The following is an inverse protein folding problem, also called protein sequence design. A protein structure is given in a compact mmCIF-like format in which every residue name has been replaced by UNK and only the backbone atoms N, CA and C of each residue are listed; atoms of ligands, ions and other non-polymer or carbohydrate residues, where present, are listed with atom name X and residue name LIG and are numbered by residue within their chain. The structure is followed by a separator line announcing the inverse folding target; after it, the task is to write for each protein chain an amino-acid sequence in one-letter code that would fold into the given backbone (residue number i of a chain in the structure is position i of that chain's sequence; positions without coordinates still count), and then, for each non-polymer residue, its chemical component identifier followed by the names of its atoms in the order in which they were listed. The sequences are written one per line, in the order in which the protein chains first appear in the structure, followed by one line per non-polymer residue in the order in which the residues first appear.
data_IF_233110965588
#
_entry.id   IF_233110965588
#
_cell.length_a   1.000
_cell.length_b   1.000
_cell.length_c   1.000
_cell.angle_alpha   90.00
_cell.angle_beta   90.00
_cell.angle_gamma   90.00
#
_symmetry.space_group_name_H-M   'P 1'
#
loop_
_entity.id
_entity.type
_entity.pdbx_description
1 polymer ?
#
# COMPACT_ATOMS: atom_id res chain seq x y z
N UNK A 1 -3.68 23.17 20.90
CA UNK A 1 -3.98 23.13 21.91
C UNK A 1 -3.90 21.55 22.45
N UNK A 2 -4.55 20.66 21.22
CA UNK A 2 -5.27 19.20 21.33
C UNK A 2 -3.90 18.40 21.31
N UNK A 3 -3.06 18.03 20.34
CA UNK A 3 -1.54 17.60 19.88
C UNK A 3 -0.85 17.50 21.19
N UNK A 4 -0.96 18.90 22.02
CA UNK A 4 0.30 19.13 23.00
C UNK A 4 0.10 18.61 23.87
N UNK A 5 -1.27 18.93 24.19
CA UNK A 5 -2.14 18.28 25.70
C UNK A 5 -1.71 16.74 25.97
N UNK A 6 -2.40 15.89 24.24
CA UNK A 6 -2.40 14.62 24.17
C UNK A 6 -0.97 14.19 24.15
N UNK A 7 0.42 14.67 24.08
CA UNK A 7 1.49 14.29 24.28
C UNK A 7 2.00 14.62 25.38
N UNK A 8 1.39 15.77 26.16
CA UNK A 8 1.78 15.77 27.62
C UNK A 8 1.10 15.08 28.47
N UNK A 9 0.15 13.92 28.12
CA UNK A 9 -0.81 13.04 28.79
C UNK A 9 0.06 11.78 28.32
N UNK A 10 0.36 11.58 26.85
CA UNK A 10 1.38 10.51 26.36
C UNK A 10 2.93 10.38 27.48
N UNK A 11 3.28 11.21 27.69
CA UNK A 11 4.90 11.95 28.44
C UNK A 11 4.62 11.25 29.81
N UNK A 12 3.78 11.80 30.19
CA UNK A 12 3.24 11.03 31.94
C UNK A 12 2.71 9.79 31.83
N UNK A 13 2.16 9.17 31.29
CA UNK A 13 1.97 7.81 31.50
C UNK A 13 2.99 7.21 30.51
N UNK A 14 3.70 7.61 30.23
CA UNK A 14 5.16 6.59 29.37
C UNK A 14 5.99 6.50 30.32
N UNK A 15 6.90 7.88 30.26
CA UNK A 15 7.80 8.75 31.32
C UNK A 15 7.88 8.61 32.99
N UNK A 16 6.71 7.85 33.71
CA UNK A 16 6.37 7.86 34.82
C UNK A 16 6.67 6.81 35.26
N UNK A 17 6.33 5.33 34.86
CA UNK A 17 5.86 4.17 35.12
C UNK A 17 7.72 3.68 35.27
N UNK A 18 8.11 2.95 36.55
CA UNK A 18 9.70 2.90 36.38
C UNK A 18 10.05 1.71 36.39
N UNK A 19 8.79 0.70 36.16
CA UNK A 19 9.10 -1.25 35.93
C UNK A 19 9.38 -1.02 34.08
N UNK A 20 9.32 0.09 32.88
CA UNK A 20 9.87 -0.15 31.98
C UNK A 20 11.70 0.73 31.68
N UNK A 21 12.62 -0.11 31.73
CA UNK A 21 14.05 1.08 30.90
C UNK A 21 13.81 2.37 30.48
N UNK A 22 14.53 3.13 30.53
CA UNK A 22 14.25 4.46 30.42
C UNK A 22 14.43 4.33 28.77
N UNK A 23 15.19 3.91 27.54
CA UNK A 23 15.21 3.21 26.44
C UNK A 23 14.11 2.75 26.00
N UNK A 24 13.25 2.23 27.01
CA UNK A 24 11.92 1.56 26.03
C UNK A 24 10.49 2.82 26.30
N UNK A 25 10.84 3.36 27.48
CA UNK A 25 10.21 4.90 27.69
C UNK A 25 10.21 5.89 26.48
N UNK A 26 11.55 6.07 26.31
CA UNK A 26 11.57 6.94 24.82
C UNK A 26 11.08 6.44 23.71
N UNK A 27 11.38 5.42 23.33
CA UNK A 27 10.83 4.93 21.99
C UNK A 27 9.32 4.79 22.34
N UNK A 28 8.88 4.25 23.15
CA UNK A 28 7.14 4.27 23.09
C UNK A 28 6.91 5.77 23.00
N UNK A 29 7.37 6.80 24.14
CA UNK A 29 7.07 8.02 23.63
C UNK A 29 7.15 8.68 22.32
N UNK A 30 8.11 8.28 21.98
CA UNK A 30 8.34 9.10 20.49
C UNK A 30 7.48 8.42 19.56
N UNK A 31 7.15 7.19 19.48
CA UNK A 31 6.04 6.54 18.73
C UNK A 31 4.70 6.67 18.80
N UNK A 32 4.13 7.23 20.04
CA UNK A 32 2.58 7.54 20.88
C UNK A 32 2.95 9.09 19.94
N UNK A 33 3.98 10.25 20.17
CA UNK A 33 3.81 11.22 19.79
C UNK A 33 3.42 11.34 18.21
N UNK A 34 4.11 10.19 17.33
CA UNK A 34 4.19 10.28 16.03
C UNK A 34 3.11 9.81 15.60
N UNK A 35 2.58 9.38 16.32
CA UNK A 35 0.58 8.45 16.63
C UNK A 35 -0.27 9.46 16.81
N UNK A 36 -0.26 10.67 17.59
CA UNK A 36 -1.07 11.52 17.69
C UNK A 36 -0.81 12.78 16.47
N UNK A 37 0.69 13.03 15.99
CA UNK A 37 0.48 13.84 15.28
C UNK A 37 0.05 13.47 13.82
N UNK A 38 0.10 12.26 13.32
CA UNK A 38 -0.45 11.68 12.37
C UNK A 38 -2.35 11.66 12.45
N UNK A 39 -2.96 11.42 13.46
CA UNK A 39 -3.97 11.97 13.96
C UNK A 39 -4.76 12.39 13.98
N UNK A 40 -4.08 13.46 14.61
CA UNK A 40 -4.48 15.32 15.19
C UNK A 40 -3.95 16.57 14.14
N UNK A 41 -2.80 15.90 13.45
CA UNK A 41 -2.53 17.10 12.28
C UNK A 41 -2.58 16.95 10.95
N UNK A 42 -2.45 18.03 10.25
CA UNK A 42 -2.45 17.72 8.79
C UNK A 42 -0.92 17.91 7.92
N UNK A 43 0.23 17.65 9.12
CA UNK A 43 1.63 17.37 8.74
C UNK A 43 1.95 16.33 7.93
N UNK A 44 2.70 17.00 7.37
CA UNK A 44 3.45 15.47 6.53
C UNK A 44 3.95 14.67 7.51
N UNK A 45 3.15 13.56 6.91
CA UNK A 45 3.66 11.84 7.54
C UNK A 45 5.02 12.15 7.09
N UNK A 46 5.95 11.99 6.74
CA UNK A 46 7.37 11.46 6.53
C UNK A 46 8.14 12.41 7.57
N UNK A 47 7.65 14.02 7.43
CA UNK A 47 8.37 15.08 8.73
C UNK A 47 8.21 14.50 10.07
N UNK A 48 7.08 14.14 10.56
CA UNK A 48 6.23 13.74 11.25
C UNK A 48 7.10 12.14 11.44
N UNK A 49 7.39 11.50 10.66
CA UNK A 49 7.99 9.89 11.40
C UNK A 49 9.46 10.43 11.40
N UNK A 50 10.05 11.11 10.14
CA UNK A 50 11.21 11.31 10.58
C UNK A 50 12.01 12.26 11.86
N UNK A 51 11.01 13.22 12.24
CA UNK A 51 11.28 13.97 13.54
C UNK A 51 11.26 13.26 14.95
N UNK A 52 9.91 12.23 14.73
CA UNK A 52 9.76 11.38 15.60
C UNK A 52 10.86 10.02 15.82
N UNK A 53 11.51 9.86 14.75
CA UNK A 53 12.81 8.91 15.31
C UNK A 53 14.04 9.27 15.69
N UNK A 54 14.52 11.27 15.10
CA UNK A 54 15.45 11.76 15.59
C UNK A 54 15.23 12.29 16.88
N UNK A 55 13.37 13.00 17.37
CA UNK A 55 13.47 12.65 18.93
C UNK A 55 13.69 11.60 19.60
N UNK A 56 13.69 10.55 19.07
CA UNK A 56 13.67 8.80 19.37
C UNK A 56 15.33 8.37 20.01
N UNK A 57 16.39 9.09 19.12
CA UNK A 57 17.53 8.98 18.77
C UNK A 57 18.13 10.05 20.04
N UNK A 58 17.76 11.06 19.99
CA UNK A 58 18.72 12.09 20.82
C UNK A 58 18.07 12.41 21.95
N UNK A 59 16.51 11.57 22.43
CA UNK A 59 16.50 11.32 24.06
C UNK A 59 17.00 10.07 24.25
N UNK A 60 17.65 9.04 23.66
CA UNK A 60 18.53 7.86 23.57
C UNK A 60 17.54 6.68 23.92
N UNK A 61 16.01 6.80 23.04
CA UNK A 61 15.82 5.53 23.26
C UNK A 61 16.15 4.57 22.27
N UNK A 62 17.27 5.15 21.47
CA UNK A 62 17.11 4.19 19.82
C UNK A 62 18.98 4.86 19.45
N UNK A 63 19.74 4.01 19.26
CA UNK A 63 20.92 4.36 18.71
C UNK A 63 20.83 5.09 17.40
N UNK A 64 21.83 5.51 16.80
CA UNK A 64 22.06 6.35 15.85
C UNK A 64 21.98 5.36 14.52
N UNK A 65 22.51 4.31 14.45
CA UNK A 65 22.14 2.94 13.62
C UNK A 65 20.97 2.41 12.67
N UNK A 66 19.57 2.81 13.88
CA UNK A 66 18.72 2.44 13.53
C UNK A 66 17.95 3.24 12.61
N UNK A 67 18.27 4.63 12.18
CA UNK A 67 17.78 5.18 11.14
C UNK A 67 18.91 4.62 10.06
N UNK A 68 19.92 4.10 9.94
CA UNK A 68 21.14 3.64 8.77
C UNK A 68 20.71 2.66 8.25
N UNK A 69 20.20 1.60 9.60
CA UNK A 69 19.67 -0.03 9.10
C UNK A 69 18.00 0.16 8.32
N UNK A 70 17.49 1.37 8.91
CA UNK A 70 16.23 1.49 7.84
C UNK A 70 16.17 1.36 6.32
N UNK A 71 17.04 2.22 6.14
CA UNK A 71 17.71 2.55 4.30
C UNK A 71 18.44 1.70 3.98
N UNK A 72 18.49 0.26 4.67
CA UNK A 72 19.47 -0.78 4.30
C UNK A 72 18.27 -1.98 4.04
N UNK A 73 16.98 -1.70 4.00
CA UNK A 73 16.35 -2.83 4.36
C UNK A 73 15.56 -2.55 2.39
N UNK A 74 15.29 -4.51 2.53
CA UNK A 74 15.03 -4.49 1.13
C UNK A 74 13.54 -4.09 0.33
N UNK A 75 12.72 -3.85 1.09
CA UNK A 75 11.35 -2.96 0.87
C UNK A 75 11.79 -1.26 0.63
N UNK A 76 12.84 -0.28 1.32
CA UNK A 76 13.25 0.68 0.53
C UNK A 76 13.40 0.71 -1.14
N UNK A 77 14.28 -0.15 -1.48
CA UNK A 77 14.64 -0.78 -2.69
C UNK A 77 13.70 -0.95 -3.53
N UNK A 78 12.45 -2.19 -3.16
CA UNK A 78 11.68 -2.62 -3.53
C UNK A 78 10.26 -1.11 -4.18
N UNK A 79 10.28 -0.33 -2.82
CA UNK A 79 9.32 0.83 -3.12
C UNK A 79 10.06 1.19 -4.35
N UNK A 80 11.65 1.97 -3.99
CA UNK A 80 12.06 3.24 -5.71
C UNK A 80 12.29 2.09 -6.81
N UNK A 81 12.01 0.94 -7.35
CA UNK A 81 12.26 0.29 -8.15
C UNK A 81 10.57 0.37 -8.39
N UNK A 82 9.83 0.11 -8.02
CA UNK A 82 8.34 -0.27 -8.28
C UNK A 82 7.80 1.25 -8.59
N UNK A 83 8.08 2.66 -7.68
CA UNK A 83 7.62 3.78 -8.32
C UNK A 83 8.09 4.21 -9.72
N UNK A 84 9.73 3.68 -10.15
CA UNK A 84 10.40 3.94 -11.26
C UNK A 84 9.43 3.37 -12.63
N UNK A 85 8.94 1.84 -11.78
CA UNK A 85 8.14 1.20 -12.88
C UNK A 85 6.48 2.34 -13.51
N UNK A 86 5.85 2.80 -12.49
CA UNK A 86 4.97 3.13 -12.06
C UNK A 86 4.95 4.26 -13.14
N UNK A 87 6.25 4.94 -13.01
CA UNK A 87 6.61 6.63 -13.63
C UNK A 87 6.50 6.07 -15.71
N UNK A 88 7.00 4.97 -15.71
CA UNK A 88 7.02 3.99 -16.85
C UNK A 88 6.19 3.94 -17.56
N UNK A 89 5.50 2.97 -16.73
CA UNK A 89 3.56 2.97 -17.37
C UNK A 89 2.97 4.54 -17.61
N UNK A 90 2.97 5.19 -16.69
CA UNK A 90 2.40 6.48 -17.30
C UNK A 90 3.17 7.02 -18.11
N UNK A 91 4.40 7.41 -18.36
CA UNK A 91 5.02 7.71 -19.39
C UNK A 91 4.97 7.42 -20.85
N UNK A 92 4.39 5.69 -20.83
CA UNK A 92 4.36 5.11 -22.23
C UNK A 92 2.67 5.26 -22.71
N UNK A 93 2.08 5.61 -21.33
CA UNK A 93 0.51 5.42 -22.02
C UNK A 93 0.57 4.44 -21.84
N UNK A 94 1.28 3.04 -21.16
CA UNK A 94 0.57 1.65 -21.25
C UNK A 94 -0.71 1.81 -20.31
N UNK A 95 -1.20 2.56 -19.47
CA UNK A 95 -1.95 2.49 -17.87
C UNK A 95 -3.26 3.36 -19.15
N UNK A 96 -3.02 4.64 -19.52
CA UNK A 96 -4.53 4.63 -20.36
C UNK A 96 -4.88 3.55 -20.80
N UNK A 97 -4.25 3.12 -22.19
CA UNK A 97 -4.13 1.80 -22.93
C UNK A 97 -4.97 1.06 -22.25
N UNK A 98 -4.09 -0.03 -21.16
CA UNK A 98 -5.07 -0.52 -20.22
C UNK A 98 -6.64 -0.18 -20.11
N UNK A 99 -6.82 0.91 -19.82
CA UNK A 99 -7.78 1.10 -18.98
C UNK A 99 -9.03 1.98 -20.12
N UNK A 100 -8.41 1.90 -21.38
CA UNK A 100 -9.49 2.20 -22.46
C UNK A 100 -9.78 0.80 -23.42
N UNK A 101 -9.02 0.11 -23.05
CA UNK A 101 -9.33 -1.53 -23.82
C UNK A 101 -11.00 -1.69 -22.59
N UNK A 102 -10.96 -1.41 -21.31
CA UNK A 102 -12.43 -1.56 -20.57
C UNK A 102 -13.08 -0.38 -21.17
N UNK A 103 -12.77 0.95 -21.32
CA UNK A 103 -13.83 1.47 -21.89
C UNK A 103 -14.66 0.89 -23.26
N UNK A 104 -13.71 0.37 -24.15
CA UNK A 104 -14.00 0.56 -25.47
C UNK A 104 -15.22 -1.15 -25.53
N UNK A 105 -14.17 -2.26 -24.40
CA UNK A 105 -15.45 -3.68 -24.58
C UNK A 105 -17.23 -2.97 -23.83
N UNK A 106 -17.07 -1.84 -23.41
CA UNK A 106 -18.25 -2.28 -22.10
C UNK A 106 -19.38 -1.61 -22.88
N UNK A 107 -20.61 -2.53 -23.26
CA UNK A 107 -21.68 -2.00 -23.79
C UNK A 107 -22.73 -1.39 -22.61
N UNK A 108 -22.59 -1.57 -21.90
CA UNK A 108 -23.37 -1.00 -20.65
C UNK A 108 -22.72 -0.59 -19.80
N UNK A 109 -23.73 0.07 -18.69
CA UNK A 109 -23.12 0.19 -17.66
C UNK A 109 -22.75 -0.62 -16.42
N UNK A 110 -23.60 -1.68 -16.41
CA UNK A 110 -23.53 -3.34 -16.02
C UNK A 110 -22.00 -3.72 -15.95
N UNK A 111 -21.83 -3.83 -17.19
CA UNK A 111 -20.30 -4.49 -18.20
C UNK A 111 -19.61 -3.51 -17.88
N UNK A 112 -19.38 -2.10 -17.44
CA UNK A 112 -18.33 -0.97 -17.11
C UNK A 112 -17.85 -1.36 -15.76
N UNK A 113 -18.86 -1.50 -15.11
CA UNK A 113 -18.35 -1.95 -13.17
C UNK A 113 -17.64 -3.14 -13.27
N UNK A 114 -18.45 -4.21 -14.17
CA UNK A 114 -17.59 -5.38 -13.85
C UNK A 114 -15.87 -5.62 -14.70
N UNK A 115 -16.26 -5.02 -15.36
CA UNK A 115 -14.76 -5.01 -16.54
C UNK A 115 -13.68 -4.15 -15.89
N UNK A 116 -14.01 -3.21 -15.12
CA UNK A 116 -13.42 -1.93 -14.38
C UNK A 116 -12.83 -2.67 -13.27
N UNK A 117 -13.88 -3.84 -12.49
CA UNK A 117 -13.15 -4.39 -10.97
C UNK A 117 -11.96 -5.56 -11.55
N UNK A 118 -12.57 -6.36 -12.77
CA UNK A 118 -11.58 -7.26 -13.27
C UNK A 118 -10.09 -6.52 -13.69
N UNK A 119 -9.85 -5.06 -14.06
CA UNK A 119 -8.97 -4.50 -14.83
C UNK A 119 -8.12 -4.17 -13.46
N UNK A 120 -8.45 -2.85 -12.73
CA UNK A 120 -8.12 -2.25 -11.52
C UNK A 120 -7.54 -3.55 -10.54
N UNK A 121 -8.27 -4.95 -10.32
CA UNK A 121 -7.31 -5.81 -9.58
C UNK A 121 -5.99 -6.07 -10.12
N UNK A 122 -5.56 -6.66 -11.26
CA UNK A 122 -3.92 -6.95 -11.60
C UNK A 122 -3.40 -5.80 -11.35
N UNK A 123 -3.76 -4.18 -11.35
CA UNK A 123 -2.89 -2.74 -11.73
C UNK A 123 -2.07 -2.95 -10.25
N UNK A 124 -2.89 -3.39 -9.27
CA UNK A 124 -2.04 -3.38 -8.40
C UNK A 124 -0.72 -4.41 -7.73
N UNK A 125 -0.39 -4.90 -8.93
CA UNK A 125 0.98 -5.91 -9.12
C UNK A 125 1.81 -5.16 -10.06
N UNK A 126 1.12 -3.93 -10.44
CA UNK A 126 2.22 -2.99 -11.29
C UNK A 126 2.71 -1.67 -10.99
N UNK A 127 1.59 -1.59 -9.90
CA UNK A 127 1.61 0.11 -9.65
C UNK A 127 1.65 -0.02 -8.10
N UNK A 128 2.59 0.35 -7.53
CA UNK A 128 2.76 0.11 -5.95
C UNK A 128 2.05 1.01 -4.77
N UNK A 129 1.07 1.90 -5.14
CA UNK A 129 0.70 2.87 -4.70
C UNK A 129 -0.65 3.07 -4.85
N UNK A 130 -1.48 3.29 -4.29
CA UNK A 130 -3.18 3.58 -4.33
C UNK A 130 -3.72 4.87 -4.61
N UNK A 131 -3.12 5.43 -4.77
CA UNK A 131 -2.73 6.96 -5.18
C UNK A 131 -2.38 7.51 -6.44
N UNK A 132 -1.14 6.35 -6.67
CA UNK A 132 -0.62 6.25 -8.25
C UNK A 132 -1.90 5.22 -9.10
N UNK A 133 -2.44 4.39 -8.45
CA UNK A 133 -3.43 3.36 -9.25
C UNK A 133 -4.51 4.45 -9.31
N UNK A 134 -5.20 5.76 -8.55
CA UNK A 134 -6.50 6.09 -8.99
C UNK A 134 -5.98 7.43 -9.79
N UNK A 135 -4.73 8.18 -9.60
CA UNK A 135 -4.65 8.71 -10.89
C UNK A 135 -4.47 8.06 -12.11
N UNK A 136 -4.14 7.23 -12.18
CA UNK A 136 -4.23 6.56 -13.55
C UNK A 136 -5.73 6.44 -14.36
N UNK A 137 -6.41 5.74 -12.73
CA UNK A 137 -8.11 5.53 -13.12
C UNK A 137 -8.79 6.72 -13.27
N UNK A 138 -8.30 7.84 -12.95
CA UNK A 138 -9.69 8.74 -12.83
C UNK A 138 -9.28 9.18 -14.35
N UNK A 139 -8.93 9.42 -15.64
CA UNK A 139 -8.97 9.99 -16.81
C UNK A 139 -10.69 9.12 -17.43
N UNK A 140 -10.39 7.75 -17.02
CA UNK A 140 -11.38 6.49 -17.50
C UNK A 140 -12.45 6.92 -16.22
N UNK A 141 -12.36 7.07 -15.38
CA UNK A 141 -13.38 7.54 -14.43
C UNK A 141 -14.25 8.94 -15.14
N UNK A 142 -13.48 9.86 -15.67
CA UNK A 142 -14.17 11.11 -16.36
C UNK A 142 -14.93 10.51 -16.92
N UNK A 143 -14.00 10.05 -18.21
CA UNK A 143 -14.89 9.54 -19.64
C UNK A 143 -16.05 8.73 -19.43
N UNK A 144 -15.94 7.74 -18.19
CA UNK A 144 -17.24 7.35 -18.13
C UNK A 144 -18.59 7.78 -17.55
N UNK A 145 -17.87 8.65 -16.81
CA UNK A 145 -18.80 9.61 -15.53
C UNK A 145 -19.81 10.42 -16.88
N UNK A 146 -18.76 11.55 -18.12
CA UNK A 146 -19.43 12.31 -18.78
C UNK A 146 -20.13 11.41 -19.72
N UNK A 147 -19.75 10.45 -20.42
CA UNK A 147 -20.88 9.44 -21.41
C UNK A 147 -22.05 8.96 -20.39
N UNK A 148 -22.16 8.86 -18.91
CA UNK A 148 -23.53 8.00 -18.24
C UNK A 148 -24.12 9.58 -18.35
N UNK A 149 -23.54 10.39 -18.01
CA UNK A 149 -24.62 11.76 -17.66
C UNK A 149 -25.51 11.43 -16.81
N UNK A 150 -25.32 10.86 -15.82
CA UNK A 150 -26.57 10.62 -14.63
C UNK A 150 -26.05 10.58 -13.06
N UNK A 151 -26.25 11.43 -12.14
CA UNK A 151 -25.61 11.47 -10.79
C UNK A 151 -25.18 9.74 -10.43
N UNK A 152 -25.92 9.10 -10.29
CA UNK A 152 -26.10 7.52 -9.67
C UNK A 152 -25.40 6.57 -10.47
N UNK A 153 -25.14 6.61 -11.75
CA UNK A 153 -24.02 6.12 -12.46
C UNK A 153 -22.49 6.78 -11.73
N UNK A 154 -22.19 7.98 -12.39
CA UNK A 154 -20.82 8.81 -11.30
C UNK A 154 -20.81 8.36 -10.36
N UNK A 155 -21.82 8.31 -9.05
CA UNK A 155 -21.51 7.97 -7.70
C UNK A 155 -21.21 6.81 -7.29
N UNK A 156 -21.41 5.97 -8.20
CA UNK A 156 -21.52 3.82 -8.58
C UNK A 156 -20.29 3.97 -8.87
N UNK A 157 -19.74 4.47 -9.64
CA UNK A 157 -18.22 4.72 -10.03
C UNK A 157 -17.09 5.09 -9.06
N UNK A 158 -17.43 6.48 -8.32
CA UNK A 158 -16.70 7.19 -7.67
C UNK A 158 -16.40 6.42 -6.59
N UNK A 159 -17.49 5.44 -6.19
CA UNK A 159 -17.14 4.50 -4.64
C UNK A 159 -16.53 3.47 -5.30
N UNK A 160 -17.23 2.77 -6.51
CA UNK A 160 -16.27 1.62 -6.92
C UNK A 160 -14.79 1.52 -7.23
N UNK A 161 -14.36 2.56 -7.48
CA UNK A 161 -12.90 2.28 -8.23
C UNK A 161 -12.21 2.44 -6.95
N UNK A 162 -12.50 3.30 -6.06
CA UNK A 162 -11.29 3.60 -5.01
C UNK A 162 -11.41 2.35 -3.98
N UNK A 163 -12.96 1.87 -3.89
CA UNK A 163 -13.00 0.73 -3.36
C UNK A 163 -12.09 -0.08 -3.77
N UNK A 164 -12.18 -0.62 -4.97
CA UNK A 164 -11.53 -1.94 -5.67
C UNK A 164 -10.17 -1.61 -5.34
N UNK A 165 -9.17 -0.08 -6.01
CA UNK A 165 -8.08 -0.01 -5.74
C UNK A 165 -7.46 -0.50 -4.24
N UNK A 166 -8.15 -0.04 -3.24
CA UNK A 166 -8.32 -0.19 -1.66
C UNK A 166 -8.07 -1.87 -1.66
N UNK A 167 -8.95 -2.47 -1.51
CA UNK A 167 -9.15 -4.13 -1.88
C UNK A 167 -8.03 -4.60 -2.52
N UNK A 168 -8.05 -4.35 -3.68
CA UNK A 168 -6.88 -5.19 -4.84
C UNK A 168 -5.58 -4.98 -4.18
N UNK A 169 -5.25 -3.87 -3.04
CA UNK A 169 -3.72 -3.78 -2.53
C UNK A 169 -3.96 -5.80 -1.48
N UNK A 170 -4.58 -5.85 -1.31
CA UNK A 170 -4.32 -7.43 -0.04
C UNK A 170 -3.81 -8.29 -0.67
N UNK A 171 -4.34 -8.46 -2.26
CA UNK A 171 -3.68 -9.48 -3.59
C UNK A 171 -1.95 -8.90 -3.24
N UNK A 172 -1.27 -8.21 -3.09
CA UNK A 172 0.19 -8.44 -3.45
C UNK A 172 0.78 -7.37 -2.64
N UNK A 173 2.06 -8.26 -2.33
CA UNK A 173 2.96 -7.35 -0.87
C UNK A 173 3.19 -5.78 -1.30
N UNK A 174 3.22 -5.79 -2.78
CA UNK A 174 3.65 -4.26 -3.34
C UNK A 174 2.20 -3.27 -2.96
N UNK A 175 1.40 -3.78 -2.63
CA UNK A 175 0.30 -2.87 -2.95
C UNK A 175 -0.27 -1.93 -2.03
N UNK A 176 0.65 -2.00 -1.07
CA UNK A 176 0.31 -0.74 -0.14
C UNK A 176 1.71 -1.11 0.82
N UNK A 177 2.39 -0.03 1.12
CA UNK A 177 3.70 0.23 2.30
C UNK A 177 3.77 -0.14 3.56
N UNK A 178 1.90 -0.39 3.72
CA UNK A 178 2.02 -1.24 5.21
C UNK A 178 2.31 -2.83 5.48
N UNK A 179 2.36 -3.31 4.05
CA UNK A 179 2.27 -4.54 3.98
C UNK A 179 3.63 -4.74 3.93
N UNK A 180 4.60 -3.87 3.23
CA UNK A 180 6.25 -4.26 3.28
C UNK A 180 6.56 -3.66 4.59
N UNK A 181 6.31 -2.71 5.40
CA UNK A 181 6.39 -2.90 7.12
C UNK A 181 5.95 -3.87 8.07
N UNK A 182 4.74 -4.48 7.70
CA UNK A 182 4.38 -5.41 8.41
C UNK A 182 4.91 -6.83 8.00
N UNK A 183 5.58 -7.30 6.80
CA UNK A 183 6.52 -8.02 6.52
C UNK A 183 8.08 -8.20 6.96
N UNK A 184 8.93 -6.60 6.75
CA UNK A 184 10.12 -6.60 7.44
C UNK A 184 10.13 -6.58 9.06
N UNK A 185 9.18 -6.06 9.77
CA UNK A 185 9.37 -6.44 10.97
C UNK A 185 8.37 -7.82 11.69
N UNK A 186 7.91 -8.47 10.74
CA UNK A 186 7.45 -9.99 10.93
C UNK A 186 9.03 -10.58 11.19
N UNK A 187 9.35 -10.34 10.03
CA UNK A 187 10.91 -11.39 9.95
C UNK A 187 11.65 -10.59 11.20
N UNK A 188 12.17 -9.72 11.37
CA UNK A 188 13.39 -9.12 12.43
C UNK A 188 12.18 -9.75 13.57
N UNK A 189 11.40 -9.82 14.31
CA UNK A 189 10.51 -10.43 15.37
C UNK A 189 10.92 -12.07 14.95
N UNK A 190 10.46 -12.72 14.31
CA UNK A 190 9.87 -13.85 14.29
C UNK A 190 11.06 -14.96 13.47
N UNK A 191 12.01 -14.46 12.45
CA UNK A 191 13.08 -14.99 11.59
C UNK A 191 12.30 -15.50 10.59
N UNK A 192 10.94 -15.28 10.61
CA UNK A 192 10.26 -16.13 9.42
C UNK A 192 10.27 -14.51 8.45
N UNK A 193 10.10 -14.87 7.43
CA UNK A 193 9.67 -13.78 6.35
C UNK A 193 8.22 -14.22 5.44
N UNK A 194 7.25 -13.64 4.83
CA UNK A 194 6.66 -13.97 4.06
C UNK A 194 7.03 -13.63 2.57
N UNK A 195 7.48 -14.65 1.69
CA UNK A 195 7.68 -14.56 0.11
C UNK A 195 6.60 -14.05 -0.37
N UNK A 196 7.05 -13.15 -1.58
CA UNK A 196 5.76 -13.00 -2.16
C UNK A 196 4.74 -13.46 -2.91
N UNK A 197 5.16 -15.19 -3.16
CA UNK A 197 4.06 -16.35 -4.14
C UNK A 197 2.78 -16.07 -2.69
N UNK A 198 3.89 -16.79 -1.33
CA UNK A 198 2.86 -17.07 -0.37
C UNK A 198 1.47 -16.09 -0.11
N UNK A 199 2.12 -14.90 0.01
CA UNK A 199 1.50 -13.35 0.10
C UNK A 199 0.39 -13.40 -1.36
N UNK A 200 0.33 -13.68 -1.82
CA UNK A 200 -0.28 -13.68 -3.19
C UNK A 200 -1.13 -14.89 -2.84
N UNK A 201 -0.56 -16.41 -2.93
CA UNK A 201 -1.80 -17.41 -2.55
C UNK A 201 -3.05 -17.09 -1.67
N UNK A 202 -2.70 -16.20 -0.37
CA UNK A 202 -3.10 -15.48 0.01
C UNK A 202 -4.02 -14.50 0.05
N UNK A 203 -3.66 -13.48 -0.46
CA UNK A 203 -4.02 -12.46 -0.66
C UNK A 203 -5.09 -12.65 -1.89
N UNK A 204 -4.50 -12.86 -3.30
CA UNK A 204 -5.53 -12.44 -4.68
C UNK A 204 -7.02 -13.44 -4.14
N UNK A 205 -7.07 -14.73 -3.57
CA UNK A 205 -8.21 -15.15 -3.42
C UNK A 205 -9.17 -14.27 -2.78
N UNK A 206 -8.83 -13.87 -1.57
CA UNK A 206 -9.31 -12.89 -0.53
C UNK A 206 -9.69 -11.26 -1.57
N UNK A 207 -8.43 -11.16 -2.24
CA UNK A 207 -8.86 -9.47 -2.61
C UNK A 207 -9.64 -9.73 -4.79
N UNK A 208 -9.52 -10.59 -4.73
CA UNK A 208 -10.53 -11.08 -5.88
C UNK A 208 -12.29 -11.11 -5.44
N UNK A 209 -12.17 -12.08 -4.32
CA UNK A 209 -13.87 -12.38 -3.80
C UNK A 209 -13.87 -11.03 -3.19
N UNK A 210 -13.24 -10.35 -2.62
CA UNK A 210 -14.27 -8.54 -1.79
C UNK A 210 -14.04 -7.96 -2.66
N UNK A 211 -12.97 -8.08 -4.11
CA UNK A 211 -13.63 -6.62 -5.10
C UNK A 211 -14.26 -7.01 -6.30
N UNK A 212 -14.92 -8.17 -6.25
CA UNK A 212 -16.65 -8.80 -6.85
C UNK A 212 -17.57 -8.39 -6.46
N UNK A 213 -17.68 -8.79 -4.59
CA UNK A 213 -18.68 -8.74 -4.06
C UNK A 213 -18.64 -7.06 -3.60
N UNK A 214 -17.63 -6.24 -3.16
CA UNK A 214 -17.81 -4.94 -3.26
C UNK A 214 -18.44 -4.37 -4.48
N UNK A 215 -18.04 -4.42 -6.06
CA UNK A 215 -18.51 -4.52 -6.84
C UNK A 215 -20.45 -4.97 -7.00
N UNK A 216 -20.47 -5.98 -6.48
CA UNK A 216 -22.01 -6.40 -6.54
C UNK A 216 -22.94 -5.69 -5.85
N UNK A 217 -22.16 -4.99 -3.91
CA UNK A 217 -23.31 -4.44 -3.17
C UNK A 217 -22.87 -3.17 -3.74
N UNK A 218 -22.12 -2.04 -4.72
CA UNK A 218 -22.32 -1.13 -4.85
C UNK A 218 -23.40 -1.04 -5.97
N UNK A 219 -23.31 -1.83 -6.64
CA UNK A 219 -24.28 -1.90 -8.06
C UNK A 219 -25.67 -2.38 -7.41
N UNK A 220 -26.24 -2.92 -6.13
CA UNK A 220 -27.37 -3.33 -5.43
C UNK A 220 -27.87 -2.12 -5.09
N UNK A 221 -27.32 -1.78 -4.05
CA UNK A 221 -27.57 -0.15 -3.12
C UNK A 221 -27.49 0.99 -3.78
N UNK A 222 -26.64 0.81 -5.17
CA UNK A 222 -26.95 2.52 -5.96
C UNK A 222 -27.44 2.77 -7.44
N UNK A 223 -27.76 1.58 -7.60
CA UNK A 223 -27.95 1.35 -8.97
C UNK A 223 -29.35 0.50 -9.05
N UNK A 224 -30.71 1.09 -9.98
CA UNK A 224 -32.13 -0.09 -10.55
C UNK A 224 -31.19 -0.61 -11.80
N UNK A 225 -32.18 -1.62 -12.23
CA UNK A 225 -32.29 -2.11 -13.04
C UNK A 225 -32.32 -1.56 -14.53
N UNK A 226 -32.96 -0.50 -14.52
CA UNK A 226 -33.08 0.31 -16.08
C UNK A 226 -31.76 0.90 -16.29
N UNK A 227 -30.87 1.44 -15.07
CA UNK A 227 -29.66 2.18 -15.16
C UNK A 227 -28.40 0.89 -15.26
N UNK A 228 -28.61 0.11 -15.19
CA UNK A 228 -27.76 -1.05 -15.10
C UNK A 228 -27.53 -1.69 -17.15
N UNK A 229 -28.40 -1.81 -17.14
CA UNK A 229 -29.22 -1.80 -18.40
C UNK A 229 -28.84 -0.32 -19.84
N UNK A 230 -28.74 0.59 -18.94
CA UNK A 230 -28.06 1.42 -20.19
C UNK A 230 -26.63 1.08 -20.81
N UNK A 231 -26.91 1.71 -22.27
CA UNK A 231 -25.83 1.67 -22.95
C UNK A 231 -24.94 2.83 -22.87
N UNK A 232 -23.64 2.38 -22.67
CA UNK A 232 -22.55 3.60 -22.38
C UNK A 232 -22.32 3.56 -24.46
N UNK A 233 -22.20 4.82 -25.12
CA UNK A 233 -21.50 5.38 -26.23
C UNK A 233 -20.23 5.86 -25.90
N UNK A 234 -19.26 4.69 -25.80
CA UNK A 234 -17.84 5.59 -25.68
C UNK A 234 -17.25 5.68 -26.85
N UNK A 235 -16.63 6.94 -27.27
CA UNK A 235 -15.74 6.88 -28.46
C UNK A 235 -14.46 6.78 -27.82
N UNK A 236 -13.45 5.85 -28.10
CA UNK A 236 -12.38 5.99 -27.78
C UNK A 236 -11.10 6.34 -29.11
N UNK A 237 -10.38 7.11 -28.75
CA UNK A 237 -9.49 7.70 -29.80
C UNK A 237 -8.28 6.36 -30.10
N UNK A 238 -8.25 5.51 -29.10
CA UNK A 238 -7.54 4.32 -28.63
C UNK A 238 -7.63 3.21 -29.67
N UNK A 239 -8.71 3.17 -29.72
CA UNK A 239 -9.33 1.75 -30.49
C UNK A 239 -8.77 1.76 -31.77
N UNK A 240 -8.31 0.23 -31.48
CA UNK A 240 -7.94 -0.45 -33.11
C UNK A 240 -6.18 0.31 -33.41
N UNK A 241 -5.72 1.02 -32.74
CA UNK A 241 -4.20 1.08 -32.65
C UNK A 241 -3.50 0.30 -32.03
N UNK A 242 -2.21 -0.18 -32.79
CA UNK A 242 -1.49 -1.30 -32.20
C UNK A 242 -0.65 -0.55 -30.99
N UNK A 243 -0.18 -1.78 -30.12
CA UNK A 243 0.68 -1.17 -28.81
C UNK A 243 2.10 -0.77 -29.50
N UNK A 244 2.68 0.58 -28.99
CA UNK A 244 3.50 1.08 -29.50
C UNK A 244 4.86 0.22 -28.93
N UNK A 245 6.09 0.51 -29.47
CA UNK A 245 7.27 -0.34 -29.22
C UNK A 245 7.30 -0.03 -27.54
N UNK A 246 7.63 1.19 -27.21
CA UNK A 246 7.63 1.50 -25.45
C UNK A 246 6.55 1.19 -25.04
N UNK A 247 5.29 0.86 -25.31
CA UNK A 247 4.38 0.48 -24.53
C UNK A 247 4.53 -1.28 -24.45
N UNK A 248 4.71 -1.86 -25.28
CA UNK A 248 5.15 -3.35 -25.42
C UNK A 248 6.38 -3.84 -24.59
N UNK A 249 7.45 -2.62 -24.71
CA UNK A 249 8.69 -3.33 -23.82
C UNK A 249 7.96 -2.87 -22.33
N UNK A 250 7.78 -1.47 -21.93
CA UNK A 250 7.05 -1.46 -20.81
C UNK A 250 6.61 -3.09 -20.32
N UNK A 251 5.42 -3.24 -21.21
CA UNK A 251 4.63 -4.13 -20.62
C UNK A 251 5.49 -5.73 -20.68
N UNK A 252 6.25 -5.76 -21.50
CA UNK A 252 7.43 -7.06 -21.51
C UNK A 252 7.79 -7.38 -20.15
N UNK A 253 8.67 -5.94 -19.90
CA UNK A 253 9.98 -5.61 -18.69
C UNK A 253 8.67 -6.34 -17.12
N UNK A 254 7.29 -5.39 -17.16
CA UNK A 254 6.33 -5.99 -16.14
C UNK A 254 6.45 -7.61 -16.01
N UNK A 255 5.82 -8.03 -17.05
CA UNK A 255 5.54 -9.51 -17.06
C UNK A 255 6.31 -10.69 -16.90
N UNK A 256 7.90 -10.11 -17.21
CA UNK A 256 8.79 -11.12 -17.02
C UNK A 256 9.25 -10.69 -15.19
N UNK A 257 8.89 -9.65 -15.05
CA UNK A 257 9.40 -9.15 -13.01
C UNK A 257 8.24 -10.10 -12.52
N UNK A 258 7.13 -9.83 -12.81
CA UNK A 258 5.95 -10.87 -12.36
C UNK A 258 6.39 -12.42 -12.23
N UNK A 259 6.50 -12.70 -13.20
CA UNK A 259 6.86 -14.22 -13.17
C UNK A 259 8.39 -14.41 -12.75
N UNK A 260 9.15 -13.58 -12.22
CA UNK A 260 10.58 -14.05 -11.49
C UNK A 260 9.96 -13.47 -9.88
N UNK A 261 9.29 -12.64 -9.81
CA UNK A 261 8.31 -12.52 -8.41
C UNK A 261 7.89 -14.43 -7.77
N UNK A 262 7.12 -14.33 -8.34
CA UNK A 262 6.39 -15.40 -8.43
C UNK A 262 7.29 -16.34 -8.22
N UNK A 263 8.07 -16.81 -9.10
CA UNK A 263 9.25 -17.76 -9.57
C UNK A 263 10.60 -17.44 -8.15
N UNK A 264 10.41 -16.65 -7.04
CA UNK A 264 11.25 -15.98 -5.79
C UNK A 264 12.04 -17.57 -5.31
N UNK A 265 11.03 -18.67 -4.76
CA UNK A 265 11.21 -19.54 -4.28
C UNK A 265 12.00 -20.57 -4.90
N UNK A 266 12.09 -20.60 -6.35
CA UNK A 266 12.66 -21.33 -7.28
C UNK A 266 14.27 -20.65 -7.60
N UNK A 267 14.72 -19.35 -7.75
CA UNK A 267 15.66 -19.15 -7.59
C UNK A 267 16.28 -17.99 -6.89
N UNK A 268 15.95 -17.72 -5.77
CA UNK A 268 16.26 -17.32 -4.33
C UNK A 268 16.63 -15.71 -4.80
N UNK A 269 16.10 -15.15 -5.37
CA UNK A 269 16.44 -13.66 -5.68
C UNK A 269 15.52 -12.67 -5.18
N UNK A 270 16.09 -12.30 -4.44
CA UNK A 270 14.75 -10.92 -4.00
C UNK A 270 14.15 -10.08 -4.66
N UNK A 271 12.84 -9.85 -4.62
CA UNK A 271 11.82 -9.71 -5.27
C UNK A 271 12.66 -7.81 -5.51
N UNK A 272 13.21 -7.04 -4.08
CA UNK A 272 13.67 -5.73 -4.32
C UNK A 272 14.82 -5.70 -5.49
N UNK A 273 15.93 -6.53 -5.66
CA UNK A 273 17.07 -6.92 -6.81
C UNK A 273 15.94 -7.22 -8.27
N UNK A 274 15.16 -7.54 -8.21
CA UNK A 274 14.35 -8.45 -9.20
C UNK A 274 13.61 -6.89 -9.68
N UNK A 275 13.38 -6.24 -8.74
CA UNK A 275 12.89 -5.17 -9.28
C UNK A 275 13.17 -4.12 -10.09
N UNK A 276 14.73 -3.52 -8.99
CA UNK A 276 15.54 -2.64 -9.67
C UNK A 276 16.17 -2.94 -10.88
N UNK A 277 16.48 -3.79 -10.93
CA UNK A 277 17.13 -4.56 -12.52
C UNK A 277 15.94 -4.04 -14.19
N UNK A 278 14.57 -4.50 -13.61
CA UNK A 278 13.73 -3.78 -14.17
C UNK A 278 13.53 -2.69 -14.28
N UNK A 279 13.44 -1.33 -13.03
CA UNK A 279 13.65 -0.27 -13.24
C UNK A 279 14.47 0.06 -14.17
N UNK A 280 16.10 -0.32 -13.90
CA UNK A 280 17.38 -0.13 -14.43
C UNK A 280 16.84 -0.45 -16.27
N UNK A 281 16.43 -1.51 -16.76
CA UNK A 281 15.92 -1.88 -18.12
C UNK A 281 14.94 -0.62 -18.54
N UNK A 282 14.47 -0.49 -17.83
CA UNK A 282 13.46 0.75 -18.28
C UNK A 282 13.74 2.14 -18.20
N UNK A 283 15.11 2.14 -17.67
CA UNK A 283 15.63 3.47 -17.71
C UNK A 283 16.91 3.42 -19.13
N UNK A 284 17.72 2.75 -19.24
CA UNK A 284 18.77 2.27 -20.01
C UNK A 284 18.65 3.22 -20.84
N UNK A 285 19.75 3.82 -21.04
CA UNK A 285 20.31 4.71 -22.14
C UNK A 285 19.97 4.03 -23.56
N UNK A 286 19.32 4.50 -24.22
CA UNK A 286 19.51 3.95 -25.90
C UNK A 286 18.08 3.08 -26.41
N UNK A 287 17.98 2.29 -24.75
CA UNK A 287 16.70 1.13 -24.97
C UNK A 287 16.25 1.34 -24.42
N UNK A 288 15.96 2.28 -22.72
CA UNK A 288 14.80 2.63 -21.83
C UNK A 288 13.70 3.38 -22.47
N UNK A 289 12.89 3.28 -22.36
CA UNK A 289 11.38 3.67 -22.23
C UNK A 289 11.77 5.53 -21.30
N UNK A 290 12.43 5.90 -20.42
CA UNK A 290 12.73 6.51 -20.07
C UNK A 290 13.98 7.16 -19.55
N UNK A 291 14.22 8.70 -19.42
CA UNK A 291 16.00 8.86 -18.85
C UNK A 291 15.63 8.41 -17.27
N UNK A 292 17.01 7.80 -16.90
CA UNK A 292 17.28 7.79 -15.54
C UNK A 292 16.98 8.91 -14.27
N UNK A 293 17.00 10.33 -14.79
CA UNK A 293 16.06 11.34 -14.11
C UNK A 293 14.97 10.88 -13.97
N UNK A 294 14.02 11.02 -15.08
CA UNK A 294 12.76 11.16 -14.78
C UNK A 294 12.41 9.48 -14.56
N UNK A 295 12.82 8.83 -14.43
CA UNK A 295 12.47 8.08 -13.62
C UNK A 295 12.76 7.98 -12.04
N UNK A 296 13.93 8.61 -11.01
CA UNK A 296 13.99 8.88 -10.01
C UNK A 296 13.10 10.44 -9.56
N UNK A 297 12.73 10.62 -10.33
CA UNK A 297 11.71 12.32 -10.39
C UNK A 297 10.53 11.40 -10.29
N UNK A 298 9.83 9.69 -10.68
CA UNK A 298 8.73 9.51 -10.55
C UNK A 298 8.56 8.55 -8.86
N UNK A 299 9.64 8.73 -7.95
CA UNK A 299 9.80 8.06 -6.69
C UNK A 299 9.36 9.28 -5.75
N UNK A 300 8.40 8.76 -4.88
CA UNK A 300 7.66 9.54 -4.16
C UNK A 300 8.95 9.28 -2.49
N UNK A 301 9.41 10.44 -2.65
CA UNK A 301 10.25 10.33 -1.76
C UNK A 301 10.10 10.59 0.03
N UNK A 302 8.72 11.59 -0.19
CA UNK A 302 7.74 11.29 0.93
C UNK A 302 7.74 10.12 1.18
N UNK A 303 7.11 9.16 0.42
CA UNK A 303 6.65 7.83 1.30
C UNK A 303 7.91 6.89 1.59
N UNK A 304 9.16 7.07 0.84
CA UNK A 304 10.46 6.26 0.96
C UNK A 304 10.98 6.99 2.80
N UNK A 305 10.73 8.22 2.92
CA UNK A 305 11.26 8.23 4.08
C UNK A 305 10.55 8.26 4.87
N UNK A 306 9.13 8.48 5.09
CA UNK A 306 8.19 7.66 5.79
C UNK A 306 7.89 5.99 6.32
N UNK A 307 8.50 5.34 5.27
CA UNK A 307 8.31 4.09 5.63
C UNK A 307 10.06 3.50 6.39
N UNK A 308 10.78 4.02 6.07
CA UNK A 308 12.25 4.61 6.85
C UNK A 308 12.04 4.35 7.89
N UNK A 309 11.33 6.04 8.13
CA UNK A 309 11.91 6.18 9.60
C UNK A 309 10.13 5.36 10.38
N UNK A 310 9.53 5.25 9.93
CA UNK A 310 8.78 4.29 10.57
C UNK A 310 9.07 2.40 10.93
N UNK A 311 9.73 1.97 9.95
CA UNK A 311 10.36 0.95 10.16
C UNK A 311 11.86 1.35 11.63
N UNK A 312 12.68 2.37 11.42
CA UNK A 312 13.41 2.73 12.80
C UNK A 312 12.68 2.77 14.05
N UNK A 313 11.38 3.46 13.80
CA UNK A 313 10.62 3.77 15.04
C UNK A 313 9.92 2.40 15.88
N UNK A 314 9.72 1.64 14.56
CA UNK A 314 9.07 -0.14 15.09
C UNK A 314 10.10 -0.70 15.68
N UNK A 315 11.47 -0.68 14.61
CA UNK A 315 12.25 -1.49 15.65
C UNK A 315 13.22 -0.96 16.86
N UNK A 316 12.89 0.15 17.21
CA UNK A 316 13.32 0.81 18.33
C UNK A 316 12.52 0.42 19.66
N UNK A 317 11.12 -0.09 19.36
CA UNK A 317 10.11 -0.80 20.16
C UNK A 317 10.35 -1.79 20.57
N UNK A 318 10.99 -2.56 19.21
CA UNK A 318 11.16 -3.79 19.37
C UNK A 318 12.39 -4.18 20.85
N UNK A 319 13.85 -3.47 20.21
CA UNK A 319 14.68 -3.51 20.51
C UNK A 319 14.91 -2.99 22.44
N UNK A 320 14.33 -2.10 21.95
CA UNK A 320 14.46 -1.24 23.86
C UNK A 320 13.45 -2.15 24.43
N UNK A 321 12.78 -3.12 24.20
CA UNK A 321 11.60 -4.16 24.74
C UNK A 321 10.43 -2.84 25.07
N UNK A 322 9.74 -2.15 24.11
CA UNK A 322 8.61 -1.70 24.31
C UNK A 322 7.74 -2.41 24.28
N UNK A 323 7.30 -2.77 23.54
CA UNK A 323 6.88 -3.74 22.02
C UNK A 323 6.31 -4.97 23.10
N UNK A 324 7.73 -5.78 23.66
CA UNK A 324 6.79 -6.95 24.50
C UNK A 324 6.38 -6.50 25.80
N UNK A 325 6.63 -5.31 26.51
CA UNK A 325 6.31 -4.93 27.81
C UNK A 325 4.54 -4.28 27.46
N UNK A 326 3.88 -3.65 26.22
CA UNK A 326 2.91 -3.32 25.64
C UNK A 326 1.99 -4.99 25.63
N UNK A 327 2.60 -5.79 25.00
CA UNK A 327 2.27 -6.92 24.78
C UNK A 327 2.12 -8.38 25.93
N UNK A 328 2.91 -7.62 27.07
CA UNK A 328 2.72 -8.39 28.26
C UNK A 328 1.09 -8.09 28.94
N UNK A 329 1.34 -6.54 29.07
CA UNK A 329 0.20 -6.04 29.89
C UNK A 329 -1.20 -6.39 28.59
N UNK A 330 -1.52 -6.26 28.27
CA UNK A 330 -2.48 -6.42 27.07
C UNK A 330 -2.60 -8.02 27.45
N UNK A 331 -1.65 -8.68 27.54
CA UNK A 331 -2.41 -10.77 27.57
C UNK A 331 -2.52 -10.54 28.94
N UNK A 332 -1.80 -9.89 30.08
CA UNK A 332 -2.38 -9.87 31.44
C UNK A 332 -4.17 -9.46 31.40
N UNK A 333 -3.90 -8.25 30.93
CA UNK A 333 -5.12 -7.64 31.24
C UNK A 333 -6.65 -8.13 30.40
N UNK A 334 -6.35 -8.89 29.50
CA UNK A 334 -7.20 -9.91 28.25
C UNK A 334 -7.56 -11.25 28.61
N UNK A 335 -6.16 -11.93 29.81
CA UNK A 335 -6.45 -12.98 30.09
C UNK A 335 -6.14 -14.12 28.70
N UNK A 336 -5.76 -13.39 27.37
CA UNK A 336 -5.63 -14.40 26.20
C UNK A 336 -4.52 -15.33 26.37
N UNK A 337 -3.32 -15.25 27.16
CA UNK A 337 -2.51 -15.86 27.97
C UNK A 337 -2.67 -17.45 28.55
N UNK A 338 -4.07 -17.43 29.09
CA UNK A 338 -4.98 -18.38 29.75
C UNK A 338 -5.41 -19.40 29.12
N UNK A 339 -6.07 -18.73 27.53
CA UNK A 339 -7.17 -18.88 27.02
C UNK A 339 -6.03 -20.10 25.50
N UNK A 340 -6.60 -21.47 26.00
CA UNK A 340 -6.37 -22.54 24.32
C UNK A 340 -6.64 -22.09 23.33
N UNK A 341 -8.05 -21.67 22.92
CA UNK A 341 -8.85 -21.05 22.15
C UNK A 341 -8.09 -19.93 20.78
N UNK A 342 -7.58 -21.02 19.81
CA UNK A 342 -7.41 -20.36 18.74
C UNK A 342 -8.41 -19.05 18.17
N UNK A 343 -9.55 -19.57 17.98
CA UNK A 343 -10.90 -18.49 17.79
C UNK A 343 -10.83 -17.49 18.17
N UNK A 344 -10.39 -17.32 19.72
CA UNK A 344 -10.71 -15.91 21.03
C UNK A 344 -9.86 -15.28 19.90
N UNK A 345 -8.46 -15.86 20.12
CA UNK A 345 -7.30 -15.36 19.43
C UNK A 345 -7.34 -14.48 18.15
N UNK A 346 -8.12 -15.12 16.69
CA UNK A 346 -8.31 -14.67 16.03
C UNK A 346 -9.29 -13.31 16.08
N UNK A 347 -10.11 -13.61 16.99
CA UNK A 347 -11.74 -12.92 17.18
C UNK A 347 -10.95 -11.10 17.29
N UNK A 348 -9.98 -11.71 18.29
CA UNK A 348 -9.16 -10.48 19.20
C UNK A 348 -8.52 -10.02 17.92
N UNK A 349 -7.63 -10.49 17.24
CA UNK A 349 -6.51 -10.03 16.19
C UNK A 349 -7.67 -9.05 15.23
N UNK A 350 -8.50 -9.81 14.68
CA UNK A 350 -9.44 -9.16 14.04
C UNK A 350 -10.35 -7.84 14.66
N UNK A 351 -10.60 -7.91 16.05
CA UNK A 351 -10.87 -6.45 16.42
C UNK A 351 -10.19 -5.34 16.52
N UNK A 352 -8.94 -5.75 17.10
CA UNK A 352 -7.55 -4.79 16.72
C UNK A 352 -7.10 -3.89 15.53
N UNK A 353 -7.16 -5.36 14.44
CA UNK A 353 -7.18 -4.66 12.94
C UNK A 353 -8.32 -3.98 12.80
N UNK A 354 -9.51 -3.94 12.55
CA UNK A 354 -10.88 -3.01 12.27
C UNK A 354 -10.88 -2.32 12.83
N UNK A 355 -10.64 -1.95 14.30
CA UNK A 355 -10.68 -1.18 15.23
C UNK A 355 -9.43 0.33 14.52
N UNK A 356 -8.22 -0.30 13.98
CA UNK A 356 -7.08 0.43 13.86
C UNK A 356 -7.09 1.26 12.25
N UNK A 357 -8.21 0.72 11.71
CA UNK A 357 -8.85 1.32 10.05
C UNK A 357 -10.05 1.88 10.29
N UNK A 358 -10.67 2.23 11.95
CA UNK A 358 -11.92 3.40 12.46
C UNK A 358 -11.25 4.38 12.92
N UNK A 359 -10.25 4.64 13.68
CA UNK A 359 -9.57 5.19 14.43
C UNK A 359 -8.39 6.12 13.43
N UNK A 360 -8.22 5.86 12.25
CA UNK A 360 -7.51 6.41 11.39
C UNK A 360 -8.36 7.32 9.83
#
# INVERSE_FOLDING_TARGET
MLPLALMVVAGVAVLLPATLPAEARVALFGFAAATILWSTTNLNAAYVALGAVMFTILAGGAEQEALYRALESDVIWLMIGAFVLGGAMRKTGLTERLTGLVVNRARSVRGTLWMLTTVLLPLSFFIPSTSGRAAVALPVFRSISEAAGDRKITRSLALLMPTVILVATISTLIGAGSHLIAVDLLNTISGQGVSFLQWALWGVPFGVAASYVSCWIITKLFLDKDRLNRRLEMSSESEGKAFSRAERGTLAVLVVMVALWLGEPLHGLEIAIVTMVGALALTLPGVGVMRWKDGLGAVSWNLIVFVGASLALGRALIDSGAAEWIIKNLFDATGIRATESLLLVLLILAFISLTSHVYM
#
